data_IF_611384114181
#
_entry.id   IF_611384114181
#
_cell.length_a   1.000
_cell.length_b   1.000
_cell.length_c   1.000
_cell.angle_alpha   90.00
_cell.angle_beta   90.00
_cell.angle_gamma   90.00
#
_symmetry.space_group_name_H-M   'P 1'
#
loop_
_entity.id
_entity.type
_entity.pdbx_description
1 polymer ?
#
# COMPACT_ATOMS: atom_id res chain seq x y z
N UNK A 1 -35.06 -51.74 -3.79
CA UNK A 1 -33.93 -51.31 -2.69
C UNK A 1 -33.16 -49.93 -3.51
N UNK A 2 -33.56 -48.99 -3.32
CA UNK A 2 -33.41 -47.81 -3.28
C UNK A 2 -32.19 -47.23 -2.74
N UNK A 3 -31.12 -47.75 -3.59
CA UNK A 3 -30.25 -47.00 -3.68
C UNK A 3 -30.25 -45.07 -3.58
N UNK A 4 -29.81 -44.62 -2.48
CA UNK A 4 -30.04 -43.42 -2.00
C UNK A 4 -28.21 -43.08 -2.77
N UNK A 5 -27.97 -42.03 -3.46
CA UNK A 5 -27.31 -41.14 -3.50
C UNK A 5 -26.97 -40.15 -2.86
N UNK A 6 -26.50 -39.57 -1.73
CA UNK A 6 -25.96 -38.84 -0.77
C UNK A 6 -24.55 -38.04 -1.42
N UNK A 7 -25.36 -36.83 -2.07
CA UNK A 7 -24.33 -36.24 -2.89
C UNK A 7 -23.98 -35.18 -1.65
N UNK A 8 -22.39 -35.45 -1.41
CA UNK A 8 -21.96 -35.10 -0.50
C UNK A 8 -21.10 -33.19 -1.05
N UNK A 9 -22.18 -32.43 -1.00
CA UNK A 9 -21.32 -30.91 -1.59
C UNK A 9 -20.32 -30.89 -0.68
N UNK A 10 -19.05 -30.58 -1.14
CA UNK A 10 -17.70 -29.63 -0.74
C UNK A 10 -17.61 -28.52 -0.93
N UNK A 11 -18.56 -27.75 -0.20
CA UNK A 11 -18.46 -26.04 -0.01
C UNK A 11 -17.03 -26.20 -0.07
N UNK A 12 -16.18 -25.74 -1.07
CA UNK A 12 -15.03 -25.41 -1.21
C UNK A 12 -14.88 -23.50 -0.49
N UNK A 13 -15.03 -23.17 0.65
CA UNK A 13 -14.59 -22.02 0.83
C UNK A 13 -13.55 -21.72 0.58
N UNK A 14 -13.27 -20.89 -0.35
CA UNK A 14 -12.16 -20.26 -0.95
C UNK A 14 -11.87 -18.96 0.12
N UNK A 15 -11.16 -19.44 1.39
CA UNK A 15 -10.80 -18.10 2.22
C UNK A 15 -10.14 -17.00 1.30
N UNK A 16 -10.54 -16.54 0.75
CA UNK A 16 -10.25 -15.03 0.01
C UNK A 16 -9.17 -14.77 1.11
N UNK A 17 -7.83 -14.82 1.37
CA UNK A 17 -7.09 -14.75 2.49
C UNK A 17 -6.47 -13.21 2.04
N UNK A 18 -7.55 -12.43 2.58
CA UNK A 18 -6.91 -10.79 2.73
C UNK A 18 -5.54 -11.11 4.02
N UNK A 19 -4.65 -10.63 3.09
CA UNK A 19 -3.09 -10.64 3.53
C UNK A 19 -3.47 -9.70 4.60
N UNK A 20 -3.52 -10.10 5.96
CA UNK A 20 -3.80 -9.66 7.17
C UNK A 20 -2.29 -9.23 7.53
N UNK A 21 -1.93 -8.19 8.09
CA UNK A 21 -0.42 -7.81 8.48
C UNK A 21 -0.60 -8.96 10.05
N UNK A 22 0.54 -9.64 9.40
CA UNK A 22 1.31 -11.23 10.49
C UNK A 22 0.74 -10.54 12.06
N UNK A 23 1.42 -8.96 12.20
CA UNK A 23 0.85 -8.79 13.42
C UNK A 23 0.45 -7.57 13.70
N UNK A 24 0.06 -7.33 14.76
CA UNK A 24 -0.35 -5.94 14.96
C UNK A 24 0.00 -4.62 14.70
N UNK A 25 -0.88 -3.84 14.00
CA UNK A 25 -0.28 -2.69 13.71
C UNK A 25 0.89 -1.73 14.75
N UNK A 26 1.77 -1.83 13.42
CA UNK A 26 3.56 -1.35 14.22
C UNK A 26 2.91 -0.40 14.66
N UNK A 27 3.60 -0.30 16.03
CA UNK A 27 3.69 0.72 17.23
C UNK A 27 4.21 1.95 16.44
N UNK A 28 3.12 3.08 16.58
CA UNK A 28 3.76 4.52 15.79
C UNK A 28 5.08 4.86 16.03
N UNK A 29 5.37 4.92 17.81
CA UNK A 29 6.55 5.29 18.19
C UNK A 29 7.92 5.01 17.26
N UNK A 30 7.83 3.29 17.30
CA UNK A 30 8.47 2.71 16.83
C UNK A 30 9.12 2.91 15.47
N UNK A 31 7.88 2.83 14.57
CA UNK A 31 7.83 2.87 13.31
C UNK A 31 8.50 4.51 12.81
N UNK A 32 8.46 5.50 13.78
CA UNK A 32 8.86 7.02 13.64
C UNK A 32 10.16 7.19 13.82
N UNK A 33 10.68 6.02 14.90
CA UNK A 33 12.45 5.99 14.64
C UNK A 33 12.87 5.53 13.70
N UNK A 34 12.05 4.54 13.26
CA UNK A 34 12.90 3.20 12.15
C UNK A 34 12.26 4.17 10.98
N UNK A 35 12.00 5.11 10.48
CA UNK A 35 11.51 5.66 9.18
C UNK A 35 12.38 6.79 9.08
N UNK A 36 12.81 6.77 8.16
CA UNK A 36 14.19 7.76 7.17
C UNK A 36 13.70 9.23 7.25
N UNK A 37 12.03 9.11 7.20
CA UNK A 37 11.37 10.29 7.35
C UNK A 37 9.87 10.10 7.63
N UNK A 38 9.43 11.10 8.18
CA UNK A 38 8.06 11.05 8.26
C UNK A 38 7.51 12.63 8.21
N UNK A 39 6.62 12.49 6.74
CA UNK A 39 6.44 13.26 5.67
C UNK A 39 4.79 13.91 5.88
N UNK A 40 4.49 15.15 5.38
CA UNK A 40 3.01 14.83 4.64
C UNK A 40 3.47 15.20 3.47
N UNK A 41 2.99 14.19 2.70
CA UNK A 41 3.21 14.97 0.98
C UNK A 41 1.81 14.62 0.24
N UNK A 42 1.76 15.44 -1.16
CA UNK A 42 0.61 15.74 -2.07
C UNK A 42 1.14 14.53 -3.33
N UNK A 43 0.58 13.80 -3.51
CA UNK A 43 0.95 12.65 -4.89
C UNK A 43 1.22 13.26 -5.77
N UNK A 44 1.81 13.37 -6.96
CA UNK A 44 2.00 14.24 -8.29
C UNK A 44 2.10 13.55 -9.01
N UNK A 45 2.30 12.08 -9.02
CA UNK A 45 2.54 11.27 -10.05
C UNK A 45 2.47 9.68 -9.58
N UNK A 46 1.95 8.77 -10.11
CA UNK A 46 2.08 7.44 -10.04
C UNK A 46 2.57 6.68 -11.25
N UNK A 47 3.73 5.83 -11.31
CA UNK A 47 3.98 4.96 -12.65
C UNK A 47 4.40 3.70 -11.79
N UNK A 48 3.68 2.72 -12.35
CA UNK A 48 4.08 1.01 -12.19
C UNK A 48 5.31 0.75 -12.82
N UNK A 49 5.99 0.08 -11.70
CA UNK A 49 7.27 -0.69 -12.40
C UNK A 49 6.74 -1.94 -12.74
N UNK A 50 6.97 -2.31 -13.88
CA UNK A 50 6.81 -3.93 -14.50
C UNK A 50 7.86 -4.64 -13.87
N UNK A 51 7.69 -5.84 -13.19
CA UNK A 51 8.82 -7.15 -13.06
C UNK A 51 8.85 -7.81 -14.43
N UNK A 52 9.69 -8.68 -14.54
CA UNK A 52 9.52 -9.33 -16.11
C UNK A 52 8.08 -10.20 -16.09
N UNK A 53 7.70 -9.92 -17.68
CA UNK A 53 6.74 -10.55 -18.10
C UNK A 53 5.64 -9.75 -18.23
N UNK A 54 4.62 -10.52 -16.92
CA UNK A 54 3.02 -9.66 -16.89
C UNK A 54 2.78 -9.69 -15.08
N UNK A 55 4.04 -8.93 -14.48
CA UNK A 55 4.04 -9.35 -13.25
C UNK A 55 4.47 -7.70 -13.02
N UNK A 56 3.65 -6.37 -12.07
CA UNK A 56 3.61 -5.35 -11.31
C UNK A 56 4.91 -5.64 -10.36
N UNK A 57 5.98 -5.39 -10.18
CA UNK A 57 6.91 -5.40 -9.02
C UNK A 57 6.39 -4.34 -8.09
N UNK A 58 5.42 -3.06 -8.20
CA UNK A 58 4.86 -2.56 -7.36
C UNK A 58 4.42 -0.97 -8.24
N UNK A 59 4.43 -0.21 -7.09
CA UNK A 59 4.16 1.46 -8.14
C UNK A 59 5.22 2.43 -7.59
N UNK A 60 5.59 3.12 -8.55
CA UNK A 60 6.49 4.29 -7.70
C UNK A 60 5.70 5.56 -7.76
N UNK A 61 5.72 6.18 -6.58
CA UNK A 61 4.76 7.22 -6.78
C UNK A 61 6.02 8.51 -6.39
N UNK A 62 5.52 10.18 -7.25
CA UNK A 62 6.18 11.06 -6.74
C UNK A 62 5.17 11.86 -5.87
N UNK A 63 5.83 11.89 -4.83
CA UNK A 63 5.39 13.01 -3.71
C UNK A 63 6.07 14.28 -3.71
N UNK A 64 5.34 15.22 -3.42
CA UNK A 64 5.99 16.33 -3.34
C UNK A 64 5.54 16.83 -1.52
N UNK A 65 6.98 17.02 -0.90
CA UNK A 65 6.64 17.09 0.72
C UNK A 65 6.43 18.58 0.97
N UNK A 66 4.92 18.38 1.76
CA UNK A 66 4.19 19.79 1.90
C UNK A 66 4.63 20.30 3.49
N UNK A 67 5.19 19.04 4.24
CA UNK A 67 5.34 19.40 5.67
C UNK A 67 6.59 18.02 6.10
N UNK A 68 7.49 18.75 6.56
CA UNK A 68 8.09 17.79 7.40
C UNK A 68 7.75 17.52 9.13
N UNK A 69 7.46 16.08 9.19
CA UNK A 69 7.32 16.05 10.78
C UNK A 69 8.64 15.39 11.16
N UNK A 70 9.15 14.65 11.14
CA UNK A 70 10.90 13.95 11.53
C UNK A 70 11.26 13.75 9.85
N UNK A 71 13.05 14.03 10.32
CA UNK A 71 13.90 13.29 9.60
C UNK A 71 15.08 14.28 8.59
N UNK A 72 14.86 13.95 7.36
CA UNK A 72 16.26 14.85 6.79
C UNK A 72 15.26 15.05 5.43
N UNK A 73 14.01 14.93 5.08
CA UNK A 73 13.13 15.54 4.11
C UNK A 73 13.11 16.98 4.22
N UNK A 74 13.03 17.23 2.62
CA UNK A 74 12.64 18.71 2.62
C UNK A 74 11.26 19.02 2.46
N UNK A 75 10.82 20.15 2.79
CA UNK A 75 9.79 20.65 2.36
C UNK A 75 10.14 21.64 1.04
N UNK A 76 8.87 21.59 0.20
CA UNK A 76 8.50 21.87 -1.29
C UNK A 76 9.81 21.11 -2.26
N UNK A 77 10.10 19.81 -1.76
CA UNK A 77 11.15 18.75 -2.92
C UNK A 77 10.18 17.40 -2.98
N UNK A 78 10.40 16.80 -4.01
CA UNK A 78 10.10 15.63 -4.61
C UNK A 78 10.38 14.77 -4.14
N UNK A 79 10.22 13.57 -3.52
CA UNK A 79 10.68 12.46 -3.24
C UNK A 79 9.99 11.18 -4.34
N UNK A 80 10.50 10.30 -4.36
CA UNK A 80 9.94 9.33 -5.20
C UNK A 80 9.64 7.78 -3.97
N UNK A 81 8.68 7.36 -3.60
CA UNK A 81 8.07 6.40 -2.74
C UNK A 81 7.58 5.33 -3.19
N UNK A 82 8.07 3.85 -3.23
CA UNK A 82 7.39 2.97 -3.68
C UNK A 82 6.71 1.90 -2.63
N UNK A 83 5.79 1.32 -3.23
CA UNK A 83 5.16 0.29 -2.65
C UNK A 83 5.17 -0.90 -3.35
N UNK A 84 5.13 -1.52 -2.72
CA UNK A 84 5.48 -2.78 -3.57
C UNK A 84 3.83 -4.10 -3.74
N UNK A 85 4.09 -3.69 -4.73
CA UNK A 85 3.05 -5.13 -5.19
C UNK A 85 3.06 -6.62 -4.38
N UNK A 86 2.32 -6.42 -3.07
CA UNK A 86 2.48 -7.49 -2.49
C UNK A 86 1.03 -7.25 -1.95
N UNK A 87 0.42 -8.46 -0.48
CA UNK A 87 -0.15 -7.92 0.22
C UNK A 87 -0.62 -7.17 0.96
N UNK A 88 0.73 -6.06 1.21
CA UNK A 88 0.91 -5.41 1.95
C UNK A 88 1.06 -3.48 0.90
N UNK A 89 0.57 -3.59 -0.17
CA UNK A 89 0.14 -2.71 -1.00
C UNK A 89 -0.46 -1.48 -0.21
N UNK A 90 0.15 -0.24 -0.31
CA UNK A 90 -0.32 1.05 0.39
C UNK A 90 -0.97 2.04 -1.11
N UNK A 91 -1.63 1.45 -1.81
CA UNK A 91 -2.41 2.75 -2.80
C UNK A 91 -2.77 4.06 -2.05
N UNK A 92 -1.99 4.57 -3.28
CA UNK A 92 -1.99 6.38 -3.30
C UNK A 92 -2.51 6.64 -4.40
N UNK A 93 -3.34 7.81 -4.45
CA UNK A 93 -4.02 8.78 -5.68
C UNK A 93 -3.21 10.17 -5.82
N UNK A 94 -3.14 10.20 -6.92
CA UNK A 94 -2.41 11.31 -7.35
C UNK A 94 -3.95 12.62 -7.15
N UNK A 95 -2.84 13.99 -6.64
CA UNK A 95 -3.71 14.92 -6.17
C UNK A 95 -4.18 14.54 -4.45
N UNK A 96 -4.31 13.51 -4.00
CA UNK A 96 -4.16 13.04 -2.61
C UNK A 96 -3.14 13.47 -1.61
N UNK A 97 -3.34 13.86 -0.80
CA UNK A 97 -2.29 14.25 0.18
C UNK A 97 -2.51 13.16 1.82
N UNK A 98 -1.28 12.53 2.23
CA UNK A 98 -1.16 11.38 2.69
C UNK A 98 -0.24 11.77 3.87
N UNK A 99 -0.15 10.88 5.40
CA UNK A 99 0.68 10.97 6.26
C UNK A 99 1.78 10.14 5.83
N UNK A 100 2.83 9.98 5.42
CA UNK A 100 3.88 9.19 4.94
C UNK A 100 4.95 8.60 6.16
N UNK A 101 5.49 7.59 6.40
CA UNK A 101 6.16 6.81 7.29
C UNK A 101 7.02 5.80 6.36
N UNK A 102 8.11 7.02 5.81
CA UNK A 102 9.27 6.69 4.51
C UNK A 102 10.26 5.68 5.59
N UNK A 103 10.21 4.30 5.00
CA UNK A 103 11.23 3.09 5.56
C UNK A 103 12.47 2.94 4.17
N UNK A 104 13.50 3.28 5.08
CA UNK A 104 14.46 2.91 3.96
C UNK A 104 14.21 1.12 3.56
N UNK A 105 14.29 0.91 2.56
CA UNK A 105 14.66 -0.18 1.94
C UNK A 105 15.10 -0.58 0.37
N UNK A 106 16.27 -1.72 0.44
CA UNK A 106 16.67 -1.96 -0.98
C UNK A 106 16.77 -0.46 -1.61
N UNK A 107 17.72 0.53 -0.92
CA UNK A 107 17.81 2.28 -1.15
C UNK A 107 16.79 2.86 -1.77
N UNK A 108 15.62 2.43 -1.57
CA UNK A 108 14.64 3.65 -2.02
C UNK A 108 14.01 3.64 -0.55
N UNK A 109 12.92 4.74 -0.58
CA UNK A 109 11.79 4.98 0.16
C UNK A 109 10.49 3.85 0.02
N UNK A 110 10.30 3.60 1.13
CA UNK A 110 8.94 2.30 0.95
C UNK A 110 7.97 2.42 2.29
N UNK A 111 6.58 2.53 1.64
CA UNK A 111 5.67 2.52 2.40
C UNK A 111 4.54 1.01 2.12
N UNK A 112 4.00 0.53 3.34
CA UNK A 112 3.19 -0.41 3.06
C UNK A 112 2.05 -0.39 4.06
N UNK A 113 0.72 -0.83 3.86
CA UNK A 113 -0.24 -1.07 4.39
C UNK A 113 -0.14 -1.23 6.00
N UNK A 114 0.93 -1.80 6.43
CA UNK A 114 0.65 -2.49 7.37
C UNK A 114 1.20 -1.41 8.49
N UNK A 115 2.10 -0.36 7.90
CA UNK A 115 2.58 0.85 8.74
C UNK A 115 0.96 1.87 9.26
N UNK A 116 1.89 2.68 9.68
CA UNK A 116 1.32 4.13 10.22
C UNK A 116 0.56 5.39 9.37
N UNK A 117 1.50 4.69 7.65
CA UNK A 117 1.04 5.86 6.46
C UNK A 117 -0.35 6.12 6.12
N UNK A 118 -1.20 6.98 6.39
CA UNK A 118 -2.69 7.12 5.98
C UNK A 118 -2.79 8.65 5.01
N UNK A 119 -3.99 8.10 4.45
CA UNK A 119 -4.42 9.59 4.00
C UNK A 119 -4.66 10.37 4.61
N UNK A 120 -4.55 12.33 4.75
CA UNK A 120 -4.59 12.89 5.97
C UNK A 120 -6.20 13.54 5.77
N UNK A 121 -6.94 12.84 4.97
CA UNK A 121 -8.55 13.01 4.95
C UNK A 121 -9.26 11.63 4.92
N UNK A 122 -9.44 11.68 5.85
CA UNK A 122 -10.76 9.95 6.36
C UNK A 122 -11.89 10.41 5.42
N UNK A 123 -11.49 10.60 4.08
CA UNK A 123 -13.09 10.27 3.31
C UNK A 123 -13.25 8.79 3.75
N UNK A 124 -14.40 8.63 3.89
CA UNK A 124 -14.98 7.56 4.74
C UNK A 124 -15.86 7.16 2.87
N UNK A 125 -15.96 7.88 1.99
CA UNK A 125 -15.39 7.47 0.41
C UNK A 125 -14.60 6.68 -0.65
N UNK A 126 -13.67 6.43 0.30
CA UNK A 126 -12.66 5.69 -0.16
C UNK A 126 -13.13 4.34 -0.75
N UNK A 127 -13.98 3.34 0.50
CA UNK A 127 -14.32 2.50 0.40
C UNK A 127 -14.90 1.86 -0.91
N UNK A 128 -15.21 2.87 -1.96
CA UNK A 128 -15.02 2.60 -3.33
C UNK A 128 -13.66 2.66 -4.13
N UNK A 129 -12.48 1.87 -3.97
CA UNK A 129 -11.84 2.10 -4.50
C UNK A 129 -11.80 0.60 -5.57
N UNK A 130 -11.58 0.99 -7.12
CA UNK A 130 -11.95 0.37 -7.66
C UNK A 130 -10.63 -0.72 -7.36
N UNK A 131 -10.76 -1.95 -6.96
CA UNK A 131 -9.71 -3.01 -7.28
C UNK A 131 -8.84 -2.89 -8.80
N UNK A 132 -9.32 -2.19 -9.60
CA UNK A 132 -8.91 -2.37 -11.17
C UNK A 132 -7.37 -2.12 -11.38
N UNK A 133 -6.58 -1.29 -10.90
CA UNK A 133 -5.29 -1.05 -11.25
C UNK A 133 -4.47 -2.15 -11.06
N UNK A 134 -4.29 -3.41 -10.33
CA UNK A 134 -3.61 -4.58 -9.72
C UNK A 134 -3.97 -5.47 -11.02
N UNK A 135 -5.18 -5.58 -12.04
CA UNK A 135 -5.59 -6.73 -12.55
C UNK A 135 -5.31 -6.60 -14.17
N UNK A 136 -5.16 -5.36 -14.37
CA UNK A 136 -5.21 -4.92 -15.94
C UNK A 136 -3.58 -5.08 -16.46
N UNK A 137 -2.94 -6.25 -17.17
CA UNK A 137 -2.09 -6.30 -17.40
C UNK A 137 -1.92 -5.63 -18.88
N UNK A 138 -0.79 -4.70 -18.88
CA UNK A 138 -0.59 -4.11 -20.43
C UNK A 138 -0.04 -5.24 -21.35
#
# INVERSE_FOLDING_TARGET
MKKLAIAVIVCLSVAHGFAQCKTERVNERKEMHMASAVVVGTVTAAQPVPESWDFLDGVNYTVRIDTKIRGKAKTNTEVTVFSENSPRFFAMYVGQQYVLYLQPQYGRNQVDNCGNSHATTDDSASTKQPRTVASRGF
#
